data_IF_569668991339
#
_entry.id   IF_569668991339
#
_cell.length_a   1.000
_cell.length_b   1.000
_cell.length_c   1.000
_cell.angle_alpha   90.00
_cell.angle_beta   90.00
_cell.angle_gamma   90.00
#
_symmetry.space_group_name_H-M   'P 1'
#
loop_
_entity.id
_entity.type
_entity.pdbx_description
1 polymer ?
#
# COMPACT_ATOMS: atom_id res chain seq x y z
N UNK A 1 8.22 0.37 9.36
CA UNK A 1 7.16 1.27 8.67
C UNK A 1 6.27 2.26 10.05
N UNK A 2 6.23 3.17 9.84
CA UNK A 2 5.48 3.56 10.84
C UNK A 2 4.29 3.86 10.50
N UNK A 3 3.37 3.03 11.15
CA UNK A 3 1.59 3.37 11.40
C UNK A 3 0.84 3.75 12.73
N UNK A 4 -0.20 4.70 12.77
CA UNK A 4 -0.91 5.16 14.11
C UNK A 4 -1.84 3.61 13.83
N UNK A 5 -2.05 3.07 15.69
CA UNK A 5 -2.66 1.44 15.48
C UNK A 5 -3.99 1.73 15.48
N UNK A 6 -4.62 1.06 14.66
CA UNK A 6 -5.88 0.68 13.52
C UNK A 6 -6.37 -0.74 13.86
N UNK A 7 -5.83 -1.50 14.83
CA UNK A 7 -6.31 -2.71 15.29
C UNK A 7 -5.86 -3.36 16.70
N UNK A 8 -7.09 -4.27 17.18
CA UNK A 8 -6.55 -4.90 18.43
C UNK A 8 -5.12 -5.76 18.49
N UNK A 9 -4.37 -5.29 19.60
CA UNK A 9 -2.95 -6.70 19.56
C UNK A 9 -4.06 -7.64 20.41
N UNK A 10 -4.26 -8.68 19.62
CA UNK A 10 -4.25 -10.42 20.23
C UNK A 10 -2.78 -11.05 20.45
N UNK A 11 -3.09 -12.41 21.23
CA UNK A 11 -2.30 -13.22 20.96
C UNK A 11 -1.70 -14.24 19.76
N UNK A 12 -0.60 -13.47 19.31
CA UNK A 12 0.10 -12.91 18.41
C UNK A 12 0.59 -14.56 17.32
N UNK A 13 -0.62 -15.11 16.67
CA UNK A 13 -0.60 -16.62 16.03
C UNK A 13 0.60 -15.67 14.69
N UNK A 14 1.92 -15.91 14.74
CA UNK A 14 2.76 -15.80 13.68
C UNK A 14 2.20 -15.68 11.90
N UNK A 15 0.73 -16.16 11.84
CA UNK A 15 0.53 -16.85 10.46
C UNK A 15 -0.60 -15.39 10.45
N UNK A 16 -1.55 -14.75 11.33
CA UNK A 16 -1.85 -14.04 11.43
C UNK A 16 -1.28 -12.62 10.98
N UNK A 17 0.25 -12.39 11.58
CA UNK A 17 0.86 -11.32 11.25
C UNK A 17 1.19 -11.24 9.56
N UNK A 18 1.57 -12.84 9.01
CA UNK A 18 1.16 -12.71 7.53
C UNK A 18 0.08 -12.33 6.57
N UNK A 19 -0.99 -12.37 7.52
CA UNK A 19 -2.19 -12.21 6.58
C UNK A 19 -2.32 -10.38 6.49
N UNK A 20 -3.02 -10.52 5.58
CA UNK A 20 -3.05 -8.77 4.82
C UNK A 20 -4.62 -8.69 5.56
N UNK A 21 -5.16 -7.73 6.19
CA UNK A 21 -6.32 -7.56 7.02
C UNK A 21 -7.59 -7.01 5.73
N UNK A 22 -8.08 -8.00 5.80
CA UNK A 22 -9.86 -8.01 5.44
C UNK A 22 -10.38 -6.71 5.59
N UNK A 23 -11.36 -6.22 4.78
CA UNK A 23 -12.45 -5.25 5.11
C UNK A 23 -13.07 -5.42 6.65
N UNK A 24 -13.37 -6.86 6.68
CA UNK A 24 -14.73 -7.31 7.57
C UNK A 24 -13.46 -7.95 9.22
N UNK A 25 -11.98 -7.54 9.11
CA UNK A 25 -11.07 -7.98 10.05
C UNK A 25 -11.65 -7.68 11.28
N UNK A 26 -12.03 -8.88 12.05
CA UNK A 26 -12.64 -8.41 13.54
C UNK A 26 -11.82 -7.51 14.56
N UNK A 27 -10.24 -7.45 14.10
CA UNK A 27 -9.15 -7.16 14.73
C UNK A 27 -9.60 -5.63 14.82
N UNK A 28 -9.78 -5.03 13.79
CA UNK A 28 -10.39 -3.51 13.36
C UNK A 28 -11.30 -2.90 14.40
N UNK A 29 -11.10 -2.14 15.02
CA UNK A 29 -11.88 -1.55 15.71
C UNK A 29 -12.59 -0.12 15.20
N UNK A 30 -13.78 0.59 15.60
CA UNK A 30 -14.57 1.97 14.83
C UNK A 30 -13.73 2.67 14.30
N UNK A 31 -13.18 3.26 15.63
CA UNK A 31 -12.30 4.53 15.21
C UNK A 31 -11.20 3.76 14.07
N UNK A 32 -10.29 2.36 14.06
CA UNK A 32 -9.61 1.80 13.70
C UNK A 32 -9.85 2.07 11.87
N UNK A 33 -11.49 1.89 11.43
CA UNK A 33 -11.72 1.34 10.71
C UNK A 33 -12.07 2.82 9.72
N UNK A 34 -12.14 4.00 10.36
CA UNK A 34 -12.07 5.17 9.73
C UNK A 34 -10.90 5.47 9.43
N UNK A 35 -10.07 5.54 10.52
CA UNK A 35 -8.79 5.96 10.27
C UNK A 35 -8.24 5.27 8.86
N UNK A 36 -8.22 3.94 8.88
CA UNK A 36 -8.05 3.16 7.51
C UNK A 36 -8.70 3.35 6.03
N UNK A 37 -9.89 3.66 6.38
CA UNK A 37 -10.69 4.08 4.92
C UNK A 37 -10.31 5.71 4.62
N UNK A 38 -9.84 6.48 5.62
CA UNK A 38 -9.45 7.78 5.13
C UNK A 38 -7.85 8.11 5.27
N UNK A 39 -7.06 6.96 5.50
CA UNK A 39 -5.57 6.54 5.32
C UNK A 39 -4.31 7.69 6.22
N UNK A 40 -5.95 8.28 7.46
CA UNK A 40 -4.97 8.65 8.69
C UNK A 40 -3.64 8.15 9.04
N UNK A 41 -4.29 6.77 9.16
CA UNK A 41 -3.28 4.95 9.98
C UNK A 41 -1.58 5.50 8.99
N UNK A 42 -1.72 5.93 8.20
CA UNK A 42 -0.49 5.83 7.11
C UNK A 42 0.12 7.50 7.26
N UNK A 43 -0.44 8.66 7.80
CA UNK A 43 0.19 10.04 8.31
C UNK A 43 1.97 9.86 8.74
N UNK A 44 2.15 8.85 9.86
CA UNK A 44 3.36 8.27 10.59
C UNK A 44 4.22 8.33 9.60
N UNK A 45 3.51 8.44 7.93
CA UNK A 45 5.32 6.99 7.51
C UNK A 45 5.49 8.84 6.30
N UNK A 46 5.31 9.72 6.09
CA UNK A 46 5.70 11.42 5.99
C UNK A 46 6.67 11.43 6.99
N UNK A 47 7.04 10.72 8.31
CA UNK A 47 8.38 10.63 8.75
C UNK A 47 9.49 10.46 7.71
N UNK A 48 9.32 8.91 7.54
CA UNK A 48 10.00 8.24 6.12
C UNK A 48 10.46 8.88 4.78
N UNK A 49 9.65 9.71 4.71
CA UNK A 49 9.78 10.35 3.18
C UNK A 49 10.68 11.57 4.24
N UNK A 50 10.61 12.33 5.00
CA UNK A 50 11.69 12.96 5.44
C UNK A 50 12.81 13.05 5.84
N UNK A 51 13.12 11.59 6.22
CA UNK A 51 14.52 10.88 6.59
C UNK A 51 14.99 10.43 5.57
N UNK A 52 14.22 10.00 4.03
CA UNK A 52 14.65 10.51 3.12
C UNK A 52 14.63 8.74 2.88
N UNK A 53 13.73 7.72 3.44
CA UNK A 53 13.77 6.16 3.30
C UNK A 53 12.72 5.63 2.33
N UNK A 54 11.52 6.88 2.31
CA UNK A 54 10.59 6.77 2.00
C UNK A 54 10.35 7.92 0.56
N UNK A 55 9.38 7.58 -0.66
CA UNK A 55 8.96 8.60 -1.14
C UNK A 55 7.58 8.70 -1.19
N UNK A 56 6.93 10.27 -1.47
CA UNK A 56 5.65 10.55 -1.32
C UNK A 56 4.69 9.23 -2.31
N UNK A 57 5.32 9.25 -3.72
CA UNK A 57 5.08 8.73 -4.78
C UNK A 57 5.84 7.35 -5.33
N UNK A 58 5.27 6.41 -5.26
CA UNK A 58 6.28 4.95 -5.42
C UNK A 58 5.56 4.14 -5.30
N UNK A 59 6.26 2.46 -5.74
CA UNK A 59 5.52 1.45 -5.75
C UNK A 59 5.08 0.56 -3.30
N UNK A 60 4.08 0.27 -3.46
CA UNK A 60 3.95 0.59 -2.12
C UNK A 60 4.83 -0.63 -1.29
N UNK A 61 5.49 -0.10 -0.77
CA UNK A 61 5.96 -1.18 0.58
C UNK A 61 5.07 -2.76 0.96
N UNK A 62 5.49 -3.63 1.03
CA UNK A 62 4.84 -5.17 1.40
C UNK A 62 5.79 -5.53 2.53
N UNK A 63 5.01 -6.26 3.88
CA UNK A 63 5.83 -7.11 4.50
C UNK A 63 6.47 -8.29 4.18
N UNK A 64 7.49 -8.22 4.68
CA UNK A 64 8.99 -8.96 4.34
C UNK A 64 8.51 -10.65 3.87
N UNK A 65 7.69 -10.89 4.82
CA UNK A 65 6.76 -12.37 4.55
C UNK A 65 6.01 -12.79 2.71
N UNK A 66 5.43 -11.49 2.71
CA UNK A 66 4.33 -11.66 1.49
C UNK A 66 5.30 -10.95 0.17
N UNK A 67 6.37 -10.15 0.70
CA UNK A 67 7.26 -9.84 -0.44
C UNK A 67 8.30 -11.19 -1.20
N UNK A 68 8.67 -11.77 -0.13
CA UNK A 68 9.07 -13.52 -0.69
C UNK A 68 8.20 -14.16 -1.17
N UNK A 69 6.94 -14.31 -1.12
CA UNK A 69 6.15 -14.99 -1.25
C UNK A 69 5.55 -14.75 -3.28
N UNK A 70 5.47 -12.67 -3.27
CA UNK A 70 5.26 -12.35 -3.87
C UNK A 70 6.39 -12.34 -5.23
N UNK A 71 7.57 -12.50 -4.98
CA UNK A 71 8.55 -12.43 -6.23
C UNK A 71 8.89 -13.91 -6.28
N UNK A 72 7.90 -14.97 -5.72
CA UNK A 72 8.36 -16.71 -6.50
C UNK A 72 7.03 -16.62 -7.25
N UNK A 73 5.94 -15.57 -7.13
CA UNK A 73 5.01 -15.68 -7.88
C UNK A 73 5.24 -14.95 -9.19
N UNK A 74 5.58 -13.54 -8.94
CA UNK A 74 6.02 -13.13 -10.50
C UNK A 74 7.39 -12.42 -10.79
N UNK A 75 7.87 -12.90 -11.72
CA UNK A 75 9.42 -12.87 -12.44
C UNK A 75 9.89 -11.40 -11.92
N UNK A 76 9.13 -10.73 -12.33
CA UNK A 76 9.50 -9.27 -12.47
C UNK A 76 9.74 -8.11 -10.94
N UNK A 77 9.04 -8.97 -10.16
CA UNK A 77 8.89 -8.62 -8.98
C UNK A 77 9.83 -7.67 -8.11
N UNK A 78 10.89 -8.39 -8.12
CA UNK A 78 12.40 -7.39 -7.13
C UNK A 78 12.58 -6.07 -8.13
N UNK A 79 12.27 -5.72 -9.39
CA UNK A 79 12.58 -4.66 -9.75
C UNK A 79 11.80 -3.27 -9.92
N UNK A 80 10.75 -3.74 -8.69
CA UNK A 80 10.21 -3.04 -7.72
C UNK A 80 11.46 -2.32 -6.18
N UNK A 81 11.66 -3.15 -6.11
CA UNK A 81 12.80 -2.30 -5.09
C UNK A 81 14.18 -1.62 -5.81
N UNK A 82 14.05 -1.08 -6.65
CA UNK A 82 14.95 -0.40 -7.72
C UNK A 82 14.93 1.06 -7.37
N UNK A 83 13.55 1.56 -6.50
CA UNK A 83 12.82 2.49 -6.26
C UNK A 83 12.39 2.70 -5.02
N UNK A 84 12.84 4.00 -4.14
CA UNK A 84 12.30 3.98 -3.04
C UNK A 84 10.58 3.60 -2.85
N UNK A 85 10.17 3.04 -2.11
CA UNK A 85 8.90 2.41 -1.85
C UNK A 85 8.00 3.86 -1.51
N UNK A 86 6.81 4.56 -1.92
CA UNK A 86 5.87 5.53 -2.32
C UNK A 86 4.77 4.97 -0.78
N UNK A 87 4.34 6.22 -0.36
CA UNK A 87 3.53 6.26 0.29
C UNK A 87 2.16 5.87 -0.50
N UNK A 88 2.17 6.69 -1.55
CA UNK A 88 0.66 6.42 -2.87
C UNK A 88 1.73 5.80 -3.81
N UNK A 89 0.94 5.53 -5.05
CA UNK A 89 1.76 5.02 -6.18
C UNK A 89 0.31 5.03 -6.99
N UNK A 90 1.29 4.72 -8.39
CA UNK A 90 0.33 4.48 -9.75
C UNK A 90 -1.23 3.07 -9.52
N UNK A 91 -0.21 2.14 -8.62
CA UNK A 91 -1.39 0.77 -8.37
C UNK A 91 -2.51 1.41 -7.60
N UNK A 92 -1.57 2.11 -6.21
CA UNK A 92 -2.52 2.44 -5.01
C UNK A 92 -4.11 2.84 -5.88
N UNK A 93 -3.49 4.20 -6.67
CA UNK A 93 -4.30 5.43 -6.93
C UNK A 93 -5.53 4.47 -7.89
N UNK A 94 -4.82 3.39 -8.89
CA UNK A 94 -5.71 2.84 -9.83
C UNK A 94 -6.66 1.81 -9.07
N UNK A 95 -6.76 1.93 -7.76
CA UNK A 95 -7.64 0.76 -6.68
C UNK A 95 -6.57 -0.54 -6.22
N UNK A 96 -5.62 -0.56 -6.48
CA UNK A 96 -4.62 -1.56 -5.86
C UNK A 96 -4.70 -1.45 -5.17
N UNK A 97 -5.27 -0.86 -3.62
CA UNK A 97 -4.65 -0.19 -2.57
C UNK A 97 -5.07 -1.51 -1.82
N UNK A 98 -5.88 -2.31 -1.18
CA UNK A 98 -6.86 -2.91 -0.46
C UNK A 98 -5.93 -3.87 -0.45
N UNK A 99 -6.43 -5.29 0.06
CA UNK A 99 -6.07 -6.97 0.05
C UNK A 99 -6.03 -7.57 -1.74
N UNK A 100 -4.96 -8.25 -1.29
CA UNK A 100 -4.81 -9.24 -3.08
C UNK A 100 -5.39 -10.47 -2.86
N UNK A 101 -6.12 -10.26 -3.46
CA UNK A 101 -6.82 -12.00 -3.35
C UNK A 101 -7.05 -12.80 -4.60
N UNK A 102 -6.60 -12.56 -5.47
CA UNK A 102 -6.17 -13.20 -6.89
C UNK A 102 -4.84 -12.81 -7.60
N UNK A 103 -3.96 -13.75 -7.94
CA UNK A 103 -2.73 -13.79 -8.68
C UNK A 103 -2.74 -12.41 -10.05
N UNK A 104 -4.03 -12.68 -10.48
CA UNK A 104 -4.66 -11.51 -11.32
C UNK A 104 -4.32 -10.31 -11.12
N UNK A 105 -4.86 -9.81 -9.77
CA UNK A 105 -4.75 -8.92 -9.17
C UNK A 105 -3.18 -8.58 -9.02
N UNK A 106 -2.65 -9.39 -8.19
CA UNK A 106 -1.14 -9.28 -8.16
C UNK A 106 -0.57 -8.48 -9.63
N UNK A 107 -0.72 -9.78 -10.14
CA UNK A 107 0.30 -9.17 -11.42
C UNK A 107 -0.17 -8.04 -11.87
N UNK A 108 -1.47 -7.68 -11.83
CA UNK A 108 -1.89 -6.19 -12.51
C UNK A 108 -1.25 -5.24 -11.75
N UNK A 109 -1.08 -5.12 -10.06
CA UNK A 109 -0.82 -4.18 -9.68
C UNK A 109 1.19 -4.36 -9.54
N UNK A 110 1.56 -5.14 -9.84
CA UNK A 110 3.09 -5.20 -9.48
C UNK A 110 3.52 -4.48 -11.70
N UNK A 111 2.80 -4.99 -12.39
CA UNK A 111 2.15 -4.03 -13.57
C UNK A 111 2.50 -2.82 -13.81
N UNK A 112 1.63 -1.88 -13.32
CA UNK A 112 1.18 -0.44 -12.92
C UNK A 112 2.51 -0.14 -11.67
N UNK A 113 3.29 -0.59 -10.97
CA UNK A 113 4.27 -0.64 -10.35
C UNK A 113 5.56 -0.35 -11.06
N UNK A 114 5.42 -1.30 -12.00
CA UNK A 114 7.00 -1.32 -13.13
C UNK A 114 6.43 -0.34 -13.96
N UNK A 115 5.82 -0.59 -14.41
CA UNK A 115 4.50 0.66 -15.48
C UNK A 115 5.16 2.16 -15.15
N UNK A 116 5.11 2.17 -13.94
CA UNK A 116 5.29 4.09 -13.40
C UNK A 116 7.08 3.80 -12.65
N UNK A 117 7.90 2.80 -12.46
CA UNK A 117 9.11 3.07 -12.80
C UNK A 117 10.04 3.22 -13.96
N UNK A 118 9.40 2.69 -14.90
CA UNK A 118 9.89 3.16 -16.46
C UNK A 118 9.56 4.38 -17.20
N UNK A 119 8.59 4.71 -16.65
CA UNK A 119 7.79 5.95 -16.92
C UNK A 119 7.66 7.07 -16.50
N UNK A 120 8.46 7.21 -15.01
CA UNK A 120 8.63 8.03 -13.80
C UNK A 120 8.38 9.72 -14.55
N UNK A 121 7.72 10.66 -14.28
CA UNK A 121 8.11 12.04 -14.34
C UNK A 121 7.47 12.89 -13.61
N UNK A 122 7.81 14.02 -13.20
CA UNK A 122 7.13 14.96 -12.26
C UNK A 122 5.83 15.21 -12.16
N UNK A 123 5.55 15.44 -13.56
CA UNK A 123 4.11 15.44 -14.03
C UNK A 123 3.25 13.98 -13.76
N UNK A 124 3.58 13.00 -13.84
CA UNK A 124 3.09 11.60 -13.12
C UNK A 124 2.88 11.64 -11.53
N UNK A 125 4.18 12.24 -11.04
CA UNK A 125 3.64 12.04 -9.69
C UNK A 125 2.60 12.89 -9.14
N UNK A 126 2.95 14.24 -9.29
CA UNK A 126 1.57 15.12 -9.63
C UNK A 126 0.44 14.71 -9.79
N UNK A 127 0.28 13.75 -10.70
CA UNK A 127 -1.56 13.34 -11.10
C UNK A 127 -1.93 11.99 -10.23
N UNK A 128 -0.23 11.49 -9.69
CA UNK A 128 -1.13 10.15 -8.83
C UNK A 128 -1.45 10.90 -7.26
N UNK A 129 -0.44 11.99 -6.85
CA UNK A 129 -0.85 12.90 -5.58
C UNK A 129 -2.22 13.06 -5.57
N UNK A 130 -2.64 13.97 -6.75
CA UNK A 130 -3.67 14.57 -6.69
C UNK A 130 -5.23 13.91 -6.62
N UNK A 131 -4.81 12.93 -7.41
CA UNK A 131 -6.11 12.04 -7.36
C UNK A 131 -6.00 10.81 -5.82
N UNK A 132 -4.93 10.83 -5.06
CA UNK A 132 -4.53 10.05 -3.69
C UNK A 132 -5.57 11.21 -3.04
N UNK A 133 -5.35 12.72 -3.03
CA UNK A 133 -5.45 13.43 -2.24
C UNK A 133 -7.35 13.41 -2.43
N UNK A 134 -8.20 13.46 -3.97
CA UNK A 134 -9.23 13.36 -3.84
C UNK A 134 -9.82 12.19 -3.53
N UNK A 135 -9.34 10.68 -3.14
CA UNK A 135 -9.90 9.25 -2.82
C UNK A 135 -9.62 9.20 -1.32
N UNK A 136 -8.55 10.15 -0.97
CA UNK A 136 -8.95 10.87 0.94
C UNK A 136 -10.40 11.35 1.04
N UNK A 137 -10.49 12.19 0.37
CA UNK A 137 -11.67 13.13 1.05
C UNK A 137 -12.99 12.37 0.26
N UNK A 138 -13.02 11.35 -0.80
CA UNK A 138 -14.03 10.93 -1.23
C UNK A 138 -13.47 9.38 -1.43
N UNK A 139 -13.62 8.23 -0.70
CA UNK A 139 -13.51 7.13 -0.76
C UNK A 139 -14.11 6.24 -1.42
N UNK A 140 -13.26 5.45 -2.42
CA UNK A 140 -14.23 4.54 -3.44
C UNK A 140 -14.26 3.79 -2.49
N UNK A 141 -15.54 2.91 -3.01
CA UNK A 141 -16.02 1.82 -2.44
C UNK A 141 -15.32 0.25 -2.10
N UNK A 142 -14.70 0.35 -2.93
CA UNK A 142 -13.13 -0.63 -3.23
C UNK A 142 -12.03 -0.31 -1.53
N UNK A 143 -12.02 0.84 -1.05
CA UNK A 143 -11.16 1.44 -0.09
C UNK A 143 -11.99 1.29 1.14
N UNK A 144 -11.16 -0.15 1.71
CA UNK A 144 -11.80 -0.37 3.36
C UNK A 144 -13.18 -0.28 3.53
#
# INVERSE_FOLDING_TARGET
MLKFRSMRVGPIEAKAEAQQASTTDPRIYPLGRFLRRHSIDELPQFWHVLMGSMSVVGPRPVMPLLDEEFARQVQAYRSKHWVKPGITGLAQSGGFRGEIKTPAQLQERIRLDLYYIANWSFWLDVQITLKTAVQLIFPPSSAY
#
